data_IF_326028335598
#
_entry.id   IF_326028335598
#
_cell.length_a   1.000
_cell.length_b   1.000
_cell.length_c   1.000
_cell.angle_alpha   90.00
_cell.angle_beta   90.00
_cell.angle_gamma   90.00
#
_symmetry.space_group_name_H-M   'P 1'
#
loop_
_entity.id
_entity.type
_entity.pdbx_description
1 polymer ?
#
# COMPACT_ATOMS: atom_id res chain seq x y z
N UNK A 1 0.35 -10.58 -15.12
CA UNK A 1 0.48 -9.14 -14.11
C UNK A 1 -0.20 -9.67 -12.83
N UNK A 2 0.22 -9.12 -12.21
CA UNK A 2 -0.95 -9.23 -10.84
C UNK A 2 -1.05 -8.01 -9.77
N UNK A 3 -1.76 -8.24 -9.06
CA UNK A 3 -2.43 -6.91 -8.14
C UNK A 3 -2.11 -7.30 -6.97
N UNK A 4 -1.85 -6.16 -6.06
CA UNK A 4 -1.81 -6.12 -5.20
C UNK A 4 -2.41 -5.67 -3.58
N UNK A 5 -3.14 -5.84 -3.03
CA UNK A 5 -3.98 -5.50 -1.85
C UNK A 5 -3.39 -5.45 -0.87
N UNK A 6 -3.22 -4.06 -0.42
CA UNK A 6 -2.88 -3.73 1.20
C UNK A 6 -4.01 -2.93 1.74
N UNK A 7 -3.90 -4.11 3.26
CA UNK A 7 -5.22 -3.43 3.71
C UNK A 7 -4.62 -2.86 5.13
N UNK A 8 -4.65 -1.39 5.51
CA UNK A 8 -4.12 -0.84 7.07
C UNK A 8 -5.49 -0.20 7.45
N UNK A 9 -5.12 -0.38 8.82
CA UNK A 9 -6.24 0.30 10.14
C UNK A 9 -5.49 1.17 10.49
N UNK A 10 -5.79 2.83 10.63
CA UNK A 10 -5.10 3.64 11.09
C UNK A 10 -6.06 4.32 12.49
N UNK A 11 -5.09 4.47 13.43
CA UNK A 11 -5.60 4.78 14.51
C UNK A 11 -6.41 6.19 14.74
N UNK A 12 -7.16 6.31 15.49
CA UNK A 12 -8.26 7.49 15.53
C UNK A 12 -6.81 8.47 16.01
N UNK A 13 -8.04 9.90 14.47
CA UNK A 13 -7.10 11.04 15.09
C UNK A 13 -5.88 11.40 14.28
N UNK A 14 -5.46 10.19 13.77
CA UNK A 14 -3.94 10.20 13.11
C UNK A 14 -4.30 10.43 11.83
N UNK A 15 -5.30 10.28 10.89
CA UNK A 15 -5.80 10.09 9.63
C UNK A 15 -4.93 11.38 8.62
N UNK A 16 -5.60 12.52 9.17
CA UNK A 16 -4.69 13.56 8.24
C UNK A 16 -3.05 12.99 8.26
N UNK A 17 -2.21 12.72 9.14
CA UNK A 17 -0.90 12.62 8.95
C UNK A 17 -0.29 11.34 8.55
N UNK A 18 -1.40 10.49 8.49
CA UNK A 18 -0.94 9.26 7.58
C UNK A 18 -1.56 9.46 6.05
N UNK A 19 -2.37 10.22 5.79
CA UNK A 19 -2.67 10.65 4.24
C UNK A 19 -1.25 10.99 3.72
N UNK A 20 -1.03 12.19 4.46
CA UNK A 20 0.62 13.06 3.81
C UNK A 20 1.65 12.33 3.72
N UNK A 21 1.87 10.97 4.92
CA UNK A 21 2.83 10.10 4.25
C UNK A 21 2.56 9.05 3.55
N UNK A 22 1.69 8.42 3.57
CA UNK A 22 1.14 7.52 2.62
C UNK A 22 1.23 7.84 1.14
N UNK A 23 1.09 9.24 0.82
CA UNK A 23 0.89 9.98 -0.35
C UNK A 23 2.32 9.88 -0.98
N UNK A 24 3.29 10.04 0.12
CA UNK A 24 4.71 9.70 -0.58
C UNK A 24 5.10 8.45 -1.07
N UNK A 25 4.65 7.39 -0.02
CA UNK A 25 4.78 5.92 0.18
C UNK A 25 4.61 5.63 -1.37
N UNK A 26 2.92 6.21 -2.21
CA UNK A 26 2.44 5.95 -3.34
C UNK A 26 3.16 6.77 -4.38
N UNK A 27 3.58 7.73 -3.96
CA UNK A 27 4.19 8.52 -5.24
C UNK A 27 5.88 7.75 -5.58
N UNK A 28 6.91 7.15 -4.70
CA UNK A 28 7.99 6.30 -5.27
C UNK A 28 7.10 5.31 -5.83
N UNK A 29 6.50 4.71 -5.22
CA UNK A 29 5.76 2.93 -5.59
C UNK A 29 5.63 3.41 -7.06
N UNK A 30 4.96 4.32 -7.02
CA UNK A 30 4.57 4.74 -9.06
C UNK A 30 6.06 4.60 -9.78
N UNK A 31 6.80 5.17 -9.21
CA UNK A 31 8.13 4.94 -9.90
C UNK A 31 9.27 3.98 -9.98
N UNK A 32 8.77 3.06 -9.15
CA UNK A 32 8.91 1.85 -9.74
C UNK A 32 8.92 0.96 -10.89
N UNK A 33 9.96 0.37 -11.20
CA UNK A 33 10.05 -0.76 -12.37
C UNK A 33 9.00 -1.88 -12.11
N UNK A 34 7.68 -1.93 -13.71
CA UNK A 34 6.93 -2.84 -13.15
C UNK A 34 5.80 -2.77 -12.96
N UNK A 35 5.68 -1.46 -11.61
CA UNK A 35 4.70 -0.77 -11.40
C UNK A 35 3.43 -0.31 -12.71
N UNK A 36 2.24 -0.62 -12.79
CA UNK A 36 1.59 -0.47 -13.84
C UNK A 36 0.35 0.64 -13.65
N UNK A 37 -0.87 0.30 -12.21
CA UNK A 37 -1.84 1.41 -11.63
C UNK A 37 -1.73 1.06 -10.35
N UNK A 38 -2.62 2.33 -10.06
CA UNK A 38 -2.84 1.76 -8.50
C UNK A 38 -3.73 2.80 -7.99
N UNK A 39 -4.45 2.24 -7.10
CA UNK A 39 -5.71 3.30 -6.32
C UNK A 39 -5.42 3.25 -4.78
N UNK A 40 -5.66 4.37 -4.23
CA UNK A 40 -6.58 4.04 -2.43
C UNK A 40 -7.99 4.08 -2.21
N UNK A 41 -8.46 3.14 -1.68
CA UNK A 41 -9.48 3.32 -1.07
C UNK A 41 -9.95 3.45 0.20
N UNK A 42 -10.88 3.81 0.68
CA UNK A 42 -11.09 4.12 2.24
C UNK A 42 -12.77 3.39 2.36
N UNK A 43 -12.79 2.89 3.61
CA UNK A 43 -13.86 1.47 3.79
C UNK A 43 -15.08 2.82 4.31
N UNK A 44 -16.18 3.12 3.16
CA UNK A 44 -16.86 3.69 3.58
C UNK A 44 -17.98 3.91 5.02
N UNK A 45 -17.98 2.62 5.45
CA UNK A 45 -18.52 2.65 6.42
C UNK A 45 -17.74 2.54 7.80
N UNK A 46 -15.92 2.60 7.99
CA UNK A 46 -15.30 2.75 8.74
C UNK A 46 -13.93 3.29 8.00
N UNK A 47 -13.80 4.80 8.12
CA UNK A 47 -13.02 5.31 7.68
C UNK A 47 -11.49 5.41 8.01
N UNK A 48 -11.21 4.61 9.17
CA UNK A 48 -9.72 4.42 9.41
C UNK A 48 -9.53 3.08 8.49
N UNK A 49 -10.54 2.43 8.28
CA UNK A 49 -9.90 0.90 7.21
C UNK A 49 -9.39 1.74 5.98
N UNK A 50 -8.33 1.55 5.28
CA UNK A 50 -7.87 2.48 4.08
C UNK A 50 -6.92 1.01 3.26
N UNK A 51 -7.36 0.91 1.85
CA UNK A 51 -7.26 0.03 1.36
C UNK A 51 -6.44 0.76 -0.15
N UNK A 52 -4.80 -0.04 -0.50
CA UNK A 52 -4.26 0.38 -1.43
C UNK A 52 -4.43 -0.72 -2.60
N UNK A 53 -4.78 -0.70 -3.94
CA UNK A 53 -5.19 -1.91 -4.83
C UNK A 53 -4.21 -1.64 -5.68
N UNK A 54 -3.16 -1.90 -5.91
CA UNK A 54 -2.61 -2.04 -7.33
C UNK A 54 -2.36 -2.92 -8.17
N UNK A 55 -1.42 -2.82 -9.03
CA UNK A 55 -1.16 -3.35 -10.31
C UNK A 55 0.60 -3.48 -11.10
N UNK A 56 0.75 -4.85 -10.97
CA UNK A 56 2.17 -4.88 -11.29
C UNK A 56 2.52 -5.80 -12.58
N UNK A 57 3.33 -5.73 -13.03
CA UNK A 57 4.40 -6.67 -13.91
C UNK A 57 4.08 -7.91 -13.61
N UNK A 58 4.98 -7.91 -12.60
CA UNK A 58 5.31 -9.63 -12.05
C UNK A 58 5.10 -9.10 -10.27
N UNK A 59 5.03 -10.69 -10.00
CA UNK A 59 5.79 -10.51 -8.28
C UNK A 59 7.03 -10.12 -8.05
N UNK A 60 7.94 -10.61 -9.15
CA UNK A 60 8.93 -9.85 -8.47
C UNK A 60 9.37 -8.66 -8.63
N UNK A 61 8.56 -7.94 -9.37
CA UNK A 61 9.08 -6.10 -9.29
C UNK A 61 7.98 -5.99 -8.13
N UNK A 62 6.87 -6.10 -7.58
CA UNK A 62 6.21 -6.14 -6.61
C UNK A 62 7.77 -6.35 -5.27
N UNK A 63 7.75 -7.43 -4.66
CA UNK A 63 8.65 -8.02 -4.12
C UNK A 63 10.13 -7.61 -3.99
N UNK A 64 10.63 -6.82 -4.81
CA UNK A 64 11.97 -5.86 -5.41
C UNK A 64 11.60 -4.51 -4.43
N UNK A 65 10.04 -3.89 -4.53
CA UNK A 65 9.62 -2.73 -4.10
C UNK A 65 9.44 -3.20 -2.77
N UNK A 66 8.86 -4.26 -2.38
CA UNK A 66 8.29 -4.19 -0.78
C UNK A 66 9.46 -4.17 -0.11
N UNK A 67 10.55 -5.14 -0.16
CA UNK A 67 11.53 -5.62 0.32
C UNK A 67 12.71 -4.20 0.64
N UNK A 68 12.37 -3.30 -0.45
CA UNK A 68 13.67 -2.02 -0.45
C UNK A 68 13.57 -1.10 0.91
N UNK A 69 15.14 -1.04 0.97
CA UNK A 69 15.43 -0.32 2.16
C UNK A 69 14.56 0.87 1.61
N UNK A 70 14.32 1.50 0.41
CA UNK A 70 13.67 2.93 0.43
C UNK A 70 12.00 2.96 0.80
N UNK A 71 11.16 1.72 0.67
CA UNK A 71 10.13 1.37 1.14
C UNK A 71 10.14 1.17 2.64
N UNK A 72 10.96 1.10 3.61
CA UNK A 72 11.51 0.41 4.86
C UNK A 72 11.32 1.72 5.46
N UNK A 73 11.86 2.86 4.77
CA UNK A 73 12.24 4.07 5.36
C UNK A 73 11.07 5.07 5.01
N UNK A 74 10.15 4.80 4.46
CA UNK A 74 9.26 5.50 3.84
C UNK A 74 8.00 4.98 4.83
N UNK A 75 7.93 3.78 5.25
CA UNK A 75 6.78 3.40 5.80
C UNK A 75 7.17 3.88 7.57
N UNK A 76 8.22 3.92 7.79
CA UNK A 76 8.80 3.85 9.11
C UNK A 76 7.52 4.64 10.01
N UNK A 77 7.82 5.89 9.36
CA UNK A 77 5.94 6.95 9.98
C UNK A 77 5.16 6.29 10.05
N UNK A 78 4.89 5.91 9.00
CA UNK A 78 3.34 5.01 9.16
C UNK A 78 3.14 4.31 9.81
N UNK A 79 4.11 3.15 10.09
CA UNK A 79 3.91 2.43 11.36
C UNK A 79 3.11 2.34 12.75
N UNK A 80 3.53 3.79 13.20
CA UNK A 80 3.09 4.16 14.81
C UNK A 80 1.90 4.55 14.40
N UNK A 81 1.09 4.84 13.09
CA UNK A 81 0.41 5.80 13.32
C UNK A 81 -1.20 4.73 12.81
N UNK A 82 -0.95 3.20 12.78
CA UNK A 82 -1.43 2.03 12.58
C UNK A 82 -1.98 1.59 13.51
N UNK A 83 -3.12 0.87 14.01
CA UNK A 83 -3.71 0.06 15.19
C UNK A 83 -3.46 -1.78 14.81
N UNK A 84 -2.74 -2.01 13.79
CA UNK A 84 -2.45 -3.20 13.20
C UNK A 84 -2.06 -3.64 12.47
N UNK A 85 -1.05 -4.24 12.11
CA UNK A 85 0.15 -4.78 11.40
C UNK A 85 -0.57 -4.08 9.76
N UNK A 86 -0.02 -3.82 8.66
CA UNK A 86 -0.56 -4.10 7.09
C UNK A 86 -0.42 -5.65 6.82
N UNK A 87 -1.73 -5.67 5.94
CA UNK A 87 -1.98 -6.92 5.62
C UNK A 87 -1.84 -6.62 4.32
N UNK A 88 -0.51 -7.54 3.07
CA UNK A 88 -0.64 -7.66 1.81
C UNK A 88 -0.56 -9.10 1.88
N UNK A 89 -2.12 -8.91 0.12
CA UNK A 89 -1.94 -10.09 -0.45
C UNK A 89 -1.67 -9.64 -1.48
N UNK A 90 -0.98 -11.14 -2.38
CA UNK A 90 -0.78 -10.86 -3.83
C UNK A 90 -1.61 -11.60 -4.23
N UNK A 91 -2.29 -11.03 -5.33
CA UNK A 91 -2.99 -11.45 -6.20
C UNK A 91 -3.03 -11.67 -7.97
N UNK A 92 -3.93 -12.83 -7.95
CA UNK A 92 -3.89 -12.83 -9.95
C UNK A 92 -5.02 -13.05 -10.42
N UNK A 93 -5.13 -12.34 -11.62
CA UNK A 93 -6.39 -12.54 -12.48
C UNK A 93 -6.85 -14.05 -12.26
N UNK A 94 -8.09 -14.37 -11.87
CA UNK A 94 -8.76 -16.44 -12.38
C UNK A 94 -9.16 -16.09 -13.73
N UNK A 95 -8.64 -17.06 -14.16
CA UNK A 95 -8.85 -17.36 -15.73
C UNK A 95 -9.99 -17.85 -16.20
N UNK A 96 -10.95 -18.47 -14.83
CA UNK A 96 -12.20 -19.01 -14.92
C UNK A 96 -13.34 -18.20 -14.91
#
# INVERSE_FOLDING_TARGET
MIRVLIERHIAESLEAAYEQQSRKVLQHSVAQPGFISGETLVDRHDRNQRITLSNWRSEADWKRWYQSPERRELMAPLIPMMDKEEAVTVLEQNAV
#
